data_IF_431401921693
#
_entry.id   IF_431401921693
#
_cell.length_a   1.000
_cell.length_b   1.000
_cell.length_c   1.000
_cell.angle_alpha   90.00
_cell.angle_beta   90.00
_cell.angle_gamma   90.00
#
_symmetry.space_group_name_H-M   'P 1'
#
loop_
_entity.id
_entity.type
_entity.pdbx_description
1 polymer ?
#
# COMPACT_ATOMS: atom_id res chain seq x y z
N UNK A 1 -14.08 -3.23 9.26
CA UNK A 1 -14.55 -2.94 7.72
C UNK A 1 -15.12 -1.30 7.85
N UNK A 2 -15.44 -1.16 8.38
CA UNK A 2 -15.91 0.65 9.03
C UNK A 2 -14.59 1.47 8.66
N UNK A 3 -14.32 1.07 10.05
CA UNK A 3 -12.68 1.88 10.52
C UNK A 3 -11.81 1.96 9.23
N UNK A 4 -11.47 1.21 8.27
CA UNK A 4 -10.66 0.60 7.01
C UNK A 4 -11.38 1.90 6.28
N UNK A 5 -12.52 1.97 5.81
CA UNK A 5 -12.77 2.40 4.75
C UNK A 5 -13.10 4.42 5.12
N UNK A 6 -13.30 4.46 6.99
CA UNK A 6 -13.15 5.98 7.25
C UNK A 6 -11.91 5.99 7.25
N UNK A 7 -10.59 5.83 7.29
CA UNK A 7 -8.99 5.93 7.82
C UNK A 7 -8.67 6.20 6.05
N UNK A 8 -8.98 5.57 5.07
CA UNK A 8 -8.97 5.46 3.75
C UNK A 8 -9.24 7.40 3.06
N UNK A 9 -10.22 7.12 3.59
CA UNK A 9 -11.23 8.49 3.61
C UNK A 9 -10.30 9.86 4.13
N UNK A 10 -10.12 9.05 5.24
CA UNK A 10 -9.07 10.53 5.72
C UNK A 10 -7.79 10.62 5.21
N UNK A 11 -6.79 9.83 5.37
CA UNK A 11 -5.99 9.79 4.57
C UNK A 11 -5.82 10.33 2.89
N UNK A 12 -6.66 10.14 2.42
CA UNK A 12 -7.25 10.96 1.36
C UNK A 12 -7.40 12.03 1.19
N UNK A 13 -8.19 12.45 1.95
CA UNK A 13 -8.17 13.73 2.04
C UNK A 13 -7.17 15.51 2.68
N UNK A 14 -6.27 14.71 3.17
CA UNK A 14 -4.75 15.10 3.77
C UNK A 14 -4.07 15.74 2.63
N UNK A 15 -3.12 17.10 3.01
CA UNK A 15 -1.78 17.32 1.94
C UNK A 15 -0.77 16.57 1.86
N UNK A 16 -0.06 16.50 1.20
CA UNK A 16 0.78 16.05 0.82
C UNK A 16 2.18 16.42 1.85
N UNK A 17 3.06 15.60 2.05
CA UNK A 17 3.91 15.97 2.91
C UNK A 17 4.97 16.19 1.86
N UNK A 18 5.71 17.72 2.04
CA UNK A 18 6.98 17.93 1.38
C UNK A 18 7.76 16.78 1.61
N UNK A 19 8.17 16.17 0.27
CA UNK A 19 9.46 15.10 0.17
C UNK A 19 10.21 14.98 -1.30
N UNK A 20 10.79 15.03 -1.51
CA UNK A 20 11.10 14.76 -3.02
C UNK A 20 11.30 13.14 -2.78
N UNK A 21 11.39 12.51 -2.31
CA UNK A 21 11.86 10.87 -2.09
C UNK A 21 11.44 10.27 -0.86
N UNK A 22 10.47 9.45 -0.75
CA UNK A 22 9.97 8.73 0.10
C UNK A 22 10.39 7.46 -0.06
N UNK A 23 9.92 6.35 1.00
CA UNK A 23 10.31 4.94 1.03
C UNK A 23 8.86 4.40 1.66
N UNK A 24 8.65 3.90 1.05
CA UNK A 24 7.24 2.65 1.47
C UNK A 24 7.42 1.18 2.02
N UNK A 25 6.90 0.21 2.27
CA UNK A 25 6.93 -1.28 2.85
C UNK A 25 4.77 -1.38 2.31
N UNK A 26 4.95 -1.89 1.81
CA UNK A 26 3.31 -2.39 1.73
C UNK A 26 2.94 -3.74 1.64
N UNK A 27 1.65 -4.29 1.85
CA UNK A 27 1.51 -6.04 2.09
C UNK A 27 -0.36 -5.81 1.25
N UNK A 28 0.62 -6.31 -0.08
CA UNK A 28 -1.28 -6.41 -0.84
C UNK A 28 -1.94 -7.45 -0.53
N UNK A 29 -3.25 -7.13 -0.39
CA UNK A 29 -4.59 -8.54 -0.22
C UNK A 29 -5.39 -8.38 -1.77
N UNK A 30 -4.88 -9.18 -2.58
CA UNK A 30 -5.33 -8.93 -3.76
C UNK A 30 -7.05 -9.68 -3.62
N UNK A 31 -7.43 -9.85 -5.13
CA UNK A 31 -8.86 -10.90 -5.30
C UNK A 31 -8.75 -11.65 -6.62
N UNK A 32 -9.62 -12.33 -6.80
CA UNK A 32 -9.69 -13.37 -8.06
C UNK A 32 -10.09 -12.68 -8.80
N UNK A 33 -9.16 -12.44 -10.26
CA UNK A 33 -9.42 -11.29 -11.38
C UNK A 33 -8.33 -10.31 -10.96
N UNK A 34 -7.94 -9.87 -10.05
CA UNK A 34 -7.01 -8.60 -9.92
C UNK A 34 -5.39 -9.16 -10.95
N UNK A 35 -5.74 -10.02 -11.58
CA UNK A 35 -4.44 -10.56 -12.03
C UNK A 35 -2.95 -10.45 -11.36
N UNK A 36 -3.37 -11.37 -10.40
CA UNK A 36 -2.36 -12.01 -9.06
C UNK A 36 -2.54 -13.59 -9.27
N UNK A 37 -1.60 -14.28 -9.87
CA UNK A 37 -1.57 -15.71 -9.75
C UNK A 37 -1.91 -16.68 -8.34
N UNK A 38 -3.20 -17.34 -8.56
CA UNK A 38 -3.27 -18.49 -7.12
C UNK A 38 -4.15 -18.04 -6.19
N UNK A 39 -4.73 -16.48 -6.36
CA UNK A 39 -5.45 -15.81 -5.08
C UNK A 39 -6.78 -16.37 -5.76
N UNK A 40 -7.82 -16.71 -4.93
CA UNK A 40 -9.10 -17.30 -5.61
C UNK A 40 -10.05 -16.60 -4.43
N UNK A 41 -10.09 -15.71 -3.56
CA UNK A 41 -10.82 -14.89 -2.55
C UNK A 41 -11.51 -13.95 -3.52
N UNK A 42 -12.89 -13.70 -3.13
CA UNK A 42 -13.67 -12.80 -3.67
C UNK A 42 -13.36 -11.50 -3.15
N UNK A 43 -13.86 -10.71 -4.14
CA UNK A 43 -13.50 -8.90 -3.94
C UNK A 43 -13.60 -8.71 -2.40
N UNK A 44 -15.18 -9.09 -1.97
CA UNK A 44 -15.57 -8.83 -0.06
C UNK A 44 -14.48 -9.42 0.17
N UNK A 45 -14.28 -10.76 0.45
CA UNK A 45 -13.08 -11.42 0.96
C UNK A 45 -11.95 -10.99 1.13
N UNK A 46 -11.24 -10.25 0.32
CA UNK A 46 -9.98 -9.50 -0.11
C UNK A 46 -10.40 -8.64 1.16
N UNK A 47 -11.56 -6.67 0.86
CA UNK A 47 -10.99 -6.34 1.43
C UNK A 47 -11.80 -6.69 3.19
N UNK A 48 -12.42 -8.03 3.32
CA UNK A 48 -12.71 -7.88 4.84
C UNK A 48 -11.06 -8.18 5.29
N UNK A 49 -10.65 -9.40 4.43
CA UNK A 49 -8.98 -9.63 5.32
C UNK A 49 -7.84 -8.38 4.89
N UNK A 50 -8.07 -7.52 3.87
CA UNK A 50 -7.22 -6.38 4.31
C UNK A 50 -7.42 -5.24 5.63
N UNK A 51 -9.14 -5.38 5.58
CA UNK A 51 -9.38 -4.39 7.29
C UNK A 51 -8.93 -5.60 8.36
N UNK A 52 -9.25 -7.00 8.32
CA UNK A 52 -8.56 -7.59 9.63
C UNK A 52 -7.14 -7.44 10.27
N UNK A 53 -6.35 -7.13 8.70
CA UNK A 53 -4.37 -6.72 8.72
C UNK A 53 -4.33 -5.81 9.74
N UNK A 54 -5.36 -4.81 8.59
CA UNK A 54 -5.07 -3.29 9.06
C UNK A 54 -5.32 -3.17 10.29
N UNK A 55 -6.41 -3.41 10.84
CA UNK A 55 -6.81 -3.39 12.25
C UNK A 55 -5.87 -4.00 13.24
N UNK A 56 -5.42 -5.12 12.82
CA UNK A 56 -3.79 -5.78 13.55
C UNK A 56 -3.00 -4.76 13.72
N UNK A 57 -2.44 -4.31 13.14
CA UNK A 57 -0.88 -3.59 12.20
C UNK A 57 -1.82 -2.01 13.36
N UNK A 58 -2.44 -1.56 12.85
CA UNK A 58 -3.35 -0.49 13.83
C UNK A 58 -2.84 -0.34 15.54
N UNK A 59 -2.97 -1.95 15.85
CA UNK A 59 -3.02 -2.62 17.01
C UNK A 59 -1.65 -2.64 17.82
N UNK A 60 -0.44 -2.34 16.50
CA UNK A 60 0.74 -2.87 17.13
C UNK A 60 1.17 -4.21 16.89
N UNK A 61 0.62 -4.52 15.75
CA UNK A 61 1.21 -5.86 15.22
C UNK A 61 2.51 -5.90 14.51
N UNK A 62 3.29 -6.45 14.13
CA UNK A 62 4.66 -6.22 13.58
C UNK A 62 4.47 -6.29 12.08
N UNK A 63 4.41 -5.20 11.53
CA UNK A 63 4.35 -4.95 10.16
C UNK A 63 5.26 -6.07 9.05
N UNK A 64 6.29 -6.15 9.12
CA UNK A 64 7.29 -6.78 8.53
C UNK A 64 6.57 -7.99 8.27
N UNK A 65 6.26 -8.51 9.68
CA UNK A 65 6.01 -10.31 9.81
C UNK A 65 4.75 -10.75 8.80
N UNK A 66 3.74 -9.47 9.09
CA UNK A 66 2.56 -9.42 8.15
C UNK A 66 2.86 -9.54 7.11
N UNK A 67 3.60 -8.33 6.64
CA UNK A 67 4.01 -8.27 5.16
C UNK A 67 4.52 -9.78 4.79
N UNK A 68 5.67 -10.28 5.33
CA UNK A 68 5.79 -11.82 4.98
C UNK A 68 5.34 -13.08 4.97
N UNK A 69 4.03 -12.93 5.95
CA UNK A 69 3.21 -14.09 5.99
C UNK A 69 1.85 -13.86 4.96
N UNK A 70 1.11 -12.81 4.95
CA UNK A 70 -0.12 -12.26 3.67
C UNK A 70 0.14 -11.78 3.06
N UNK A 71 1.48 -11.24 2.18
CA UNK A 71 1.73 -10.16 0.54
C UNK A 71 0.87 -11.42 0.01
N UNK A 72 0.13 -11.12 -0.69
CA UNK A 72 -0.12 -11.33 -2.40
C UNK A 72 0.51 -11.25 -3.45
N UNK A 73 1.83 -10.26 -2.86
CA UNK A 73 3.08 -10.02 -3.91
C UNK A 73 4.42 -10.51 -3.02
N UNK A 74 5.60 -9.80 -3.32
CA UNK A 74 6.42 -10.11 -2.75
C UNK A 74 6.89 -9.79 -1.38
N UNK A 75 7.45 -10.40 -0.40
CA UNK A 75 8.69 -9.93 0.75
C UNK A 75 9.95 -9.45 0.52
N UNK A 76 10.29 -8.19 0.68
CA UNK A 76 9.62 -7.27 1.75
C UNK A 76 8.91 -6.29 1.59
N UNK A 77 8.32 -6.32 -0.10
CA UNK A 77 7.54 -5.11 -0.36
C UNK A 77 7.90 -4.14 -0.14
N UNK A 78 9.22 -3.33 -0.23
CA UNK A 78 9.95 -2.02 -0.24
C UNK A 78 10.18 -1.62 -1.04
N UNK A 79 9.76 -0.19 -1.57
CA UNK A 79 9.97 0.48 -2.79
C UNK A 79 10.25 2.49 -2.35
N UNK A 80 11.85 2.84 -3.06
CA UNK A 80 11.47 4.37 -2.98
C UNK A 80 11.04 4.45 -4.46
N UNK A 81 9.82 6.14 -4.00
CA UNK A 81 9.43 6.79 -5.24
C UNK A 81 10.38 8.10 -4.94
N UNK A 82 10.36 8.51 -6.01
CA UNK A 82 10.80 9.93 -6.25
C UNK A 82 9.77 10.91 -6.96
N UNK A 83 9.53 12.36 -6.63
CA UNK A 83 8.94 13.72 -7.11
C UNK A 83 9.58 13.80 -8.56
N UNK A 84 11.24 13.46 -8.78
CA UNK A 84 11.40 14.15 -10.27
C UNK A 84 12.28 13.18 -10.78
N UNK A 85 12.73 13.24 -12.10
CA UNK A 85 14.12 12.22 -12.65
C UNK A 85 13.25 10.87 -12.55
N UNK A 86 13.92 10.24 -13.15
CA UNK A 86 13.60 8.47 -13.75
C UNK A 86 13.62 7.32 -12.21
N UNK A 87 14.00 7.79 -11.50
CA UNK A 87 14.79 6.85 -10.12
C UNK A 87 15.60 5.90 -10.51
N UNK A 88 15.84 5.36 -9.92
CA UNK A 88 17.21 4.38 -9.29
C UNK A 88 16.61 3.12 -9.37
N UNK A 89 17.32 1.80 -10.33
CA UNK A 89 16.02 0.83 -10.34
C UNK A 89 17.42 -0.37 -9.40
N UNK A 90 18.24 0.56 -9.67
CA UNK A 90 19.57 -0.04 -8.62
C UNK A 90 19.04 -0.09 -7.55
N UNK A 91 18.63 0.86 -7.34
CA UNK A 91 18.04 1.09 -5.46
C UNK A 91 16.75 1.14 -5.27
N UNK A 92 15.55 0.41 -6.05
CA UNK A 92 14.30 -0.04 -5.94
C UNK A 92 13.93 0.98 -5.81
N UNK A 93 14.04 2.36 -6.12
CA UNK A 93 14.06 4.01 -6.63
C UNK A 93 12.67 3.97 -7.88
N UNK A 94 11.97 4.50 -7.90
CA UNK A 94 11.03 4.31 -8.92
C UNK A 94 10.59 6.01 -9.39
N UNK A 95 10.37 6.49 -10.40
CA UNK A 95 9.52 7.84 -10.55
C UNK A 95 7.98 7.48 -10.32
N UNK A 96 7.52 8.42 -9.43
CA UNK A 96 6.30 8.40 -8.64
C UNK A 96 4.87 7.95 -9.74
N UNK A 97 5.65 8.71 -10.96
CA UNK A 97 4.27 7.69 -12.24
C UNK A 97 4.88 6.61 -12.83
N UNK A 98 5.91 6.23 -12.44
CA UNK A 98 6.29 4.72 -12.57
C UNK A 98 5.74 3.07 -12.04
N UNK A 99 4.68 3.87 -10.95
CA UNK A 99 4.57 2.76 -10.20
C UNK A 99 2.48 3.24 -10.20
N UNK A 100 2.11 1.97 -9.45
CA UNK A 100 0.73 2.28 -9.25
C UNK A 100 0.15 3.57 -8.71
N UNK A 101 -0.34 4.20 -9.21
CA UNK A 101 -0.90 5.75 -8.75
C UNK A 101 -1.38 5.95 -7.08
N UNK A 102 -2.13 4.75 -6.58
CA UNK A 102 -2.98 4.77 -5.26
C UNK A 102 -1.22 4.80 -4.67
N UNK A 103 -0.19 4.42 -4.86
CA UNK A 103 1.21 3.85 -4.10
C UNK A 103 1.91 5.71 -3.78
N UNK A 104 1.72 6.11 -4.66
CA UNK A 104 2.17 7.22 -4.56
C UNK A 104 1.09 8.70 -3.76
N UNK A 105 -0.22 8.55 -4.33
CA UNK A 105 -1.10 8.99 -3.77
C UNK A 105 -1.30 8.65 -2.21
N UNK A 106 -0.87 7.57 -1.37
CA UNK A 106 -0.73 7.10 -0.12
C UNK A 106 0.24 7.61 0.77
N UNK A 107 1.31 7.67 0.35
CA UNK A 107 2.72 7.50 0.62
C UNK A 107 3.28 8.84 1.04
N UNK A 108 2.87 10.07 -0.03
CA UNK A 108 3.21 11.29 0.26
C UNK A 108 2.65 11.63 1.51
N UNK A 109 1.35 11.09 1.75
CA UNK A 109 0.18 11.40 2.21
C UNK A 109 0.40 11.21 3.98
N UNK A 110 1.22 10.02 4.80
CA UNK A 110 1.42 9.48 5.30
C UNK A 110 2.81 10.22 6.05
N UNK A 111 3.13 10.29 7.28
CA UNK A 111 3.86 10.72 8.22
C UNK A 111 5.16 9.22 8.54
N UNK A 112 6.59 9.37 8.45
CA UNK A 112 6.96 8.65 8.85
C UNK A 112 7.48 7.74 9.62
N UNK A 113 6.63 6.14 9.58
CA UNK A 113 5.80 5.63 10.13
C UNK A 113 4.90 5.06 10.23
N UNK A 114 3.97 6.23 9.90
CA UNK A 114 2.38 6.33 9.61
C UNK A 114 1.70 5.30 8.55
N UNK A 115 0.88 4.40 9.24
CA UNK A 115 0.25 3.30 7.50
C UNK A 115 -0.52 3.62 7.28
N UNK A 116 -1.57 4.02 5.97
CA UNK A 116 -2.56 3.89 5.28
C UNK A 116 -2.81 3.04 4.41
N UNK A 117 -4.00 2.78 3.84
CA UNK A 117 -4.38 2.02 2.78
C UNK A 117 -4.89 2.85 1.29
N UNK A 118 -4.29 1.83 0.50
CA UNK A 118 -4.87 2.59 -0.99
C UNK A 118 -6.02 1.24 -0.97
N UNK A 119 -7.28 1.51 -1.44
CA UNK A 119 -8.25 0.41 -1.95
C UNK A 119 -8.04 0.11 -3.29
N UNK A 120 -8.41 -1.36 -3.94
CA UNK A 120 -9.04 -1.39 -5.01
C UNK A 120 -9.54 -0.15 -5.82
N UNK A 121 -8.74 -0.14 -7.09
CA UNK A 121 -9.45 0.36 -8.56
C UNK A 121 -9.16 0.01 -9.18
N UNK A 122 -9.94 -0.18 -10.38
CA UNK A 122 -10.09 -1.18 -11.70
C UNK A 122 -8.58 -0.08 -12.87
N UNK A 123 -7.85 0.80 -12.15
CA UNK A 123 -7.37 1.78 -12.69
C UNK A 123 -6.45 1.66 -11.98
N UNK A 124 -6.43 2.83 -11.19
CA UNK A 124 -5.45 3.57 -9.92
C UNK A 124 -5.08 2.11 -9.23
N UNK A 125 -5.28 1.34 -9.40
CA UNK A 125 -4.73 0.30 -7.83
C UNK A 125 -5.49 -1.41 -8.02
N UNK A 126 -5.01 -1.88 -9.16
CA UNK A 126 -6.12 -2.99 -9.82
C UNK A 126 -5.55 -4.24 -9.25
N UNK A 127 -4.45 -4.02 -8.25
CA UNK A 127 -4.41 -4.93 -7.79
C UNK A 127 -4.79 -6.00 -6.40
N UNK A 128 -5.77 -5.18 -5.93
CA UNK A 128 -6.08 -4.89 -4.64
C UNK A 128 -5.90 -4.09 -3.61
N UNK A 129 -6.24 -4.36 -1.75
CA UNK A 129 -5.83 -3.13 -1.71
C UNK A 129 -4.15 -3.41 -0.79
N UNK A 130 -3.73 -2.52 -0.81
CA UNK A 130 -2.15 -2.16 -0.50
C UNK A 130 -2.67 -1.38 1.12
N UNK A 131 -1.84 -2.00 1.89
CA UNK A 131 -1.61 -1.58 3.10
C UNK A 131 -0.33 -0.94 3.11
N UNK A 132 -0.28 0.10 2.97
CA UNK A 132 0.85 1.15 2.81
C UNK A 132 1.44 1.65 4.11
N UNK A 133 2.58 1.08 4.97
CA UNK A 133 3.53 1.91 5.48
C UNK A 133 5.03 2.65 5.26
N UNK A 134 5.10 4.32 5.66
CA UNK A 134 5.86 4.77 5.21
C UNK A 134 7.38 4.91 6.03
N UNK A 135 8.10 4.34 5.67
CA UNK A 135 9.22 4.12 6.13
C UNK A 135 10.62 5.34 6.38
N UNK A 136 10.89 5.89 5.47
CA UNK A 136 11.26 7.24 4.98
C UNK A 136 10.63 8.39 4.21
#
# INVERSE_FOLDING_TARGET
MEQLRKDIKEVAGRAERKADTIEVQHLLVAHAGAGIGGVTRSMDEAEKLAAELYAQIKGGADFDALVKEHTDDAHPGIYGMTMSGSGDRGKNIYPRKGMVAAFGDVGWRLDVGEVGVAPYHDRNSPYGWHIIKRTK
#
